data_IF_932223180288
#
_entry.id   IF_932223180288
#
_cell.length_a   1.000
_cell.length_b   1.000
_cell.length_c   1.000
_cell.angle_alpha   90.00
_cell.angle_beta   90.00
_cell.angle_gamma   90.00
#
_symmetry.space_group_name_H-M   'P 1'
#
loop_
_entity.id
_entity.type
_entity.pdbx_description
1 polymer ?
#
# COMPACT_ATOMS: atom_id res chain seq x y z
N UNK A 1 -23.54 21.73 -7.41
CA UNK A 1 -22.24 22.00 -6.73
C UNK A 1 -22.22 20.09 -6.40
N UNK A 2 -22.19 19.20 -7.30
CA UNK A 2 -22.03 17.71 -6.77
C UNK A 2 -21.08 18.02 -5.26
N UNK A 3 -21.64 17.42 -4.26
CA UNK A 3 -20.59 17.41 -2.90
C UNK A 3 -19.62 15.98 -3.57
N UNK A 4 -18.50 16.79 -2.47
CA UNK A 4 -17.35 15.54 -2.94
C UNK A 4 -17.45 14.15 -2.45
N UNK A 5 -17.15 13.11 -2.59
CA UNK A 5 -17.21 11.98 -2.34
C UNK A 5 -16.28 11.56 -0.76
N UNK A 6 -16.85 10.90 0.90
CA UNK A 6 -16.22 11.27 1.88
C UNK A 6 -14.90 10.62 1.66
N UNK A 7 -14.35 10.59 0.44
CA UNK A 7 -12.68 9.93 0.14
C UNK A 7 -11.68 11.15 -0.07
N UNK A 8 -10.64 10.73 0.71
CA UNK A 8 -9.19 11.66 -0.13
C UNK A 8 -8.57 10.49 -0.62
N UNK A 9 -7.50 10.70 -1.88
CA UNK A 9 -6.73 9.87 -2.58
C UNK A 9 -5.57 10.70 -2.40
N UNK A 10 -4.69 9.87 -0.73
CA UNK A 10 -3.34 10.56 -0.54
C UNK A 10 -2.26 9.84 -1.65
N UNK A 11 -1.65 10.80 -2.43
CA UNK A 11 -0.62 10.40 -3.42
C UNK A 11 0.66 10.11 -2.65
N UNK A 12 1.70 9.57 -3.05
CA UNK A 12 3.03 9.62 -2.43
C UNK A 12 3.78 10.24 -3.46
N UNK A 13 4.61 10.72 -3.92
CA UNK A 13 5.67 11.12 -4.82
C UNK A 13 7.09 12.12 -4.62
N UNK A 14 7.66 11.98 -5.30
CA UNK A 14 8.96 12.80 -5.85
C UNK A 14 8.85 14.36 -6.35
N UNK A 15 9.18 14.77 -5.60
CA UNK A 15 9.56 16.08 -6.46
C UNK A 15 9.54 16.60 -7.93
N UNK A 16 10.13 16.02 -8.33
CA UNK A 16 10.24 15.99 -9.87
C UNK A 16 9.25 14.92 -10.80
N UNK A 17 8.59 13.99 -10.47
CA UNK A 17 7.56 12.92 -10.56
C UNK A 17 6.03 13.61 -10.36
N UNK A 18 5.99 14.73 -9.26
CA UNK A 18 4.22 15.24 -9.12
C UNK A 18 3.69 15.61 -9.89
N UNK A 19 3.96 16.19 -11.08
CA UNK A 19 3.33 16.33 -12.33
C UNK A 19 3.25 15.63 -12.91
N UNK A 20 3.20 13.97 -12.86
CA UNK A 20 2.49 13.16 -13.29
C UNK A 20 1.21 12.54 -12.92
N UNK A 21 0.15 13.19 -11.67
CA UNK A 21 -0.11 12.72 -10.65
C UNK A 21 -1.19 12.81 -11.57
N UNK A 22 -2.55 11.53 -12.33
CA UNK A 22 -3.68 12.25 -12.69
C UNK A 22 -4.69 12.13 -11.29
N UNK A 23 -5.69 13.65 -11.19
CA UNK A 23 -6.34 14.14 -9.78
C UNK A 23 -7.73 13.12 -10.27
N UNK A 24 -8.30 13.27 -9.50
CA UNK A 24 -10.00 12.92 -10.02
C UNK A 24 -10.69 13.72 -9.37
N UNK A 25 -11.74 14.54 -9.98
CA UNK A 25 -12.13 15.96 -9.72
C UNK A 25 -13.29 15.58 -8.33
N UNK A 26 -13.88 14.34 -8.08
CA UNK A 26 -15.31 13.95 -7.40
C UNK A 26 -14.27 13.57 -5.91
N UNK A 27 -13.20 13.91 -5.70
CA UNK A 27 -12.83 13.60 -4.54
C UNK A 27 -11.93 14.09 -3.84
N UNK A 28 -11.69 14.73 -2.29
CA UNK A 28 -10.04 15.21 -2.06
C UNK A 28 -8.78 14.58 -2.43
N UNK A 29 -8.06 15.80 -2.97
CA UNK A 29 -7.01 15.22 -3.39
C UNK A 29 -5.62 15.39 -2.18
N UNK A 30 -4.71 15.11 -1.53
CA UNK A 30 -3.37 15.46 -0.88
C UNK A 30 -2.41 14.89 -1.45
N UNK A 31 -1.25 15.70 -2.16
CA UNK A 31 -0.12 15.31 -2.33
C UNK A 31 0.46 15.44 -1.35
N UNK A 32 1.44 14.26 -0.64
CA UNK A 32 2.48 14.78 -0.05
C UNK A 32 3.96 14.18 -0.99
N UNK A 33 4.77 15.14 -0.96
CA UNK A 33 5.98 15.53 -1.88
C UNK A 33 7.03 15.14 -0.94
N UNK A 34 8.05 14.29 -1.09
CA UNK A 34 9.24 13.99 -0.87
C UNK A 34 10.50 14.86 -1.55
N UNK A 35 10.70 15.67 -0.86
CA UNK A 35 11.40 17.36 -1.32
C UNK A 35 12.67 17.21 -0.87
N UNK A 36 13.48 16.25 -0.70
CA UNK A 36 14.72 16.70 0.33
C UNK A 36 16.15 17.50 -0.36
N UNK A 37 16.11 17.72 -1.52
CA UNK A 37 16.79 18.55 -2.48
C UNK A 37 15.98 20.06 -2.67
N UNK A 38 15.02 20.00 -1.88
CA UNK A 38 14.33 21.41 -2.30
C UNK A 38 13.98 21.93 -3.58
N UNK A 39 13.73 20.82 -4.47
CA UNK A 39 13.31 21.54 -5.43
C UNK A 39 11.88 22.23 -6.20
N UNK A 40 11.91 22.96 -7.04
CA UNK A 40 10.45 23.77 -7.00
C UNK A 40 9.66 22.79 -7.28
N UNK A 41 8.50 22.38 -6.22
CA UNK A 41 7.56 21.65 -6.87
C UNK A 41 6.47 22.24 -7.94
N UNK A 42 6.19 21.48 -8.73
CA UNK A 42 4.82 21.78 -9.81
C UNK A 42 3.68 22.24 -9.26
N UNK A 43 3.13 23.86 -9.82
CA UNK A 43 1.96 24.23 -9.14
C UNK A 43 0.83 23.58 -9.33
N UNK A 44 -0.08 23.25 -8.17
CA UNK A 44 -0.87 22.45 -8.43
C UNK A 44 -2.37 23.49 -8.54
N UNK A 45 -3.68 22.56 -9.00
CA UNK A 45 -4.93 23.70 -8.59
C UNK A 45 -4.70 23.73 -7.19
N UNK A 46 -5.11 25.16 -6.79
CA UNK A 46 -5.87 25.32 -5.84
C UNK A 46 -6.57 24.35 -4.52
N UNK A 47 -7.42 23.32 -5.32
CA UNK A 47 -7.79 22.83 -4.29
C UNK A 47 -7.51 21.50 -4.10
N UNK A 48 -6.01 21.22 -4.64
CA UNK A 48 -4.91 19.99 -4.45
C UNK A 48 -4.58 20.37 -3.15
N UNK A 49 -4.47 19.56 -1.49
CA UNK A 49 -3.63 19.85 -0.82
C UNK A 49 -2.52 19.52 -1.08
N UNK A 50 -1.70 20.04 -0.70
CA UNK A 50 0.00 19.87 -1.08
C UNK A 50 0.88 19.60 0.18
N UNK A 51 1.61 18.59 0.61
CA UNK A 51 2.22 18.94 2.19
C UNK A 51 3.33 18.05 1.87
N UNK A 52 5.08 18.84 1.85
CA UNK A 52 5.99 18.53 1.07
C UNK A 52 6.55 18.11 2.75
N UNK A 53 7.54 16.81 2.33
CA UNK A 53 8.64 16.33 3.23
C UNK A 53 9.49 16.73 3.12
N UNK A 54 10.88 17.12 3.93
CA UNK A 54 12.39 17.58 3.78
C UNK A 54 13.21 16.05 3.54
N UNK A 55 12.86 14.94 3.67
CA UNK A 55 13.21 13.40 3.66
C UNK A 55 12.47 12.63 2.78
N UNK A 56 13.33 11.56 2.10
CA UNK A 56 12.93 10.17 1.16
C UNK A 56 12.04 9.58 2.36
N UNK A 57 11.09 8.62 2.21
CA UNK A 57 10.35 7.24 2.35
C UNK A 57 8.89 7.45 2.22
N UNK A 58 8.71 6.55 1.80
CA UNK A 58 7.48 5.82 1.15
C UNK A 58 6.59 5.92 2.90
N UNK A 59 7.10 5.33 3.28
CA UNK A 59 6.27 5.13 4.25
C UNK A 59 5.62 6.27 5.54
N UNK A 60 6.85 7.80 5.48
CA UNK A 60 7.00 8.57 6.04
C UNK A 60 5.70 9.73 5.17
N UNK A 61 5.51 9.57 3.90
CA UNK A 61 4.93 10.39 3.21
C UNK A 61 3.42 9.84 3.31
N UNK A 62 3.28 8.39 3.62
CA UNK A 62 1.17 7.66 3.82
C UNK A 62 1.27 8.00 5.09
N UNK A 63 2.18 7.95 6.35
CA UNK A 63 2.01 8.30 7.84
C UNK A 63 1.27 9.70 7.93
N UNK A 64 2.51 10.84 6.46
CA UNK A 64 1.47 12.51 6.27
C UNK A 64 0.22 12.09 5.44
N UNK A 65 -0.10 11.74 5.29
CA UNK A 65 -1.61 11.49 4.49
C UNK A 65 -2.62 10.98 5.11
N UNK A 66 -2.35 10.19 6.17
CA UNK A 66 -3.21 9.40 7.38
C UNK A 66 -3.09 10.91 8.24
N UNK A 67 -2.24 11.42 9.06
CA UNK A 67 -2.35 12.35 10.08
C UNK A 67 -3.13 13.97 9.40
N UNK A 68 -2.98 14.05 7.85
CA UNK A 68 -3.74 15.47 6.83
C UNK A 68 -5.01 15.05 6.36
N UNK A 69 -5.78 14.11 6.36
CA UNK A 69 -7.25 13.17 6.18
C UNK A 69 -7.84 13.83 6.96
N UNK A 70 -8.87 14.26 6.56
CA UNK A 70 -10.57 14.82 7.27
C UNK A 70 -11.54 13.78 6.75
N UNK A 71 -11.25 13.20 5.51
CA UNK A 71 -12.45 12.67 4.75
C UNK A 71 -12.51 11.23 5.72
N UNK A 72 -13.89 10.41 5.72
CA UNK A 72 -13.82 9.61 6.19
C UNK A 72 -12.82 8.50 5.88
N UNK A 73 -12.91 8.07 4.74
CA UNK A 73 -11.79 7.20 3.48
C UNK A 73 -10.33 8.05 3.26
N UNK A 74 -9.78 6.69 3.25
CA UNK A 74 -8.16 7.48 2.48
C UNK A 74 -8.02 6.51 1.67
N UNK A 75 -7.70 6.44 0.62
CA UNK A 75 -6.72 5.77 -0.39
C UNK A 75 -5.78 6.33 -0.94
N UNK A 76 -4.81 5.34 -0.60
CA UNK A 76 -3.83 5.70 -0.80
C UNK A 76 -2.98 5.51 -2.67
N UNK A 77 -2.36 6.58 -2.96
CA UNK A 77 -2.11 6.68 -4.71
C UNK A 77 -0.37 6.92 -4.46
N UNK A 78 0.24 6.71 -5.93
CA UNK A 78 1.60 6.56 -6.26
C UNK A 78 1.22 7.68 -7.73
N UNK A 79 1.88 8.40 -7.87
CA UNK A 79 2.44 9.16 -9.21
C UNK A 79 2.25 8.57 -10.56
N UNK A 80 2.25 7.26 -10.59
CA UNK A 80 1.77 6.14 -11.83
C UNK A 80 0.45 5.56 -12.22
N UNK A 81 -0.38 6.00 -11.00
CA UNK A 81 -1.78 5.13 -11.04
C UNK A 81 -2.98 6.27 -11.35
N UNK A 82 -3.83 5.68 -11.95
CA UNK A 82 -5.10 5.99 -12.63
C UNK A 82 -6.13 5.25 -11.90
N UNK A 83 -6.93 6.02 -11.13
CA UNK A 83 -8.10 5.59 -10.24
C UNK A 83 -9.29 5.13 -11.24
N UNK A 84 -10.06 4.35 -10.80
CA UNK A 84 -10.94 4.35 -11.20
C UNK A 84 -12.59 4.48 -10.68
N UNK A 85 -13.08 5.63 -11.14
CA UNK A 85 -14.22 6.45 -10.34
C UNK A 85 -15.83 4.97 -9.97
N UNK A 86 -15.48 4.45 -10.56
CA UNK A 86 -16.77 3.71 -10.69
C UNK A 86 -16.70 2.53 -9.52
N UNK A 87 -14.87 1.89 -9.55
CA UNK A 87 -14.18 1.30 -8.76
C UNK A 87 -14.10 2.01 -7.28
N UNK A 88 -13.85 3.23 -7.14
CA UNK A 88 -14.26 4.35 -5.70
C UNK A 88 -15.61 4.19 -5.45
N UNK A 89 -16.41 4.46 -6.58
CA UNK A 89 -17.81 4.60 -6.16
C UNK A 89 -18.67 2.92 -5.19
N UNK A 90 -17.92 2.15 -5.65
CA UNK A 90 -18.05 0.60 -5.21
C UNK A 90 -17.77 0.17 -3.96
N UNK A 91 -15.89 0.84 -3.59
CA UNK A 91 -15.27 0.68 -2.40
C UNK A 91 -16.22 1.74 -1.51
N UNK A 92 -16.59 2.72 -1.06
CA UNK A 92 -16.97 3.60 -0.74
C UNK A 92 -18.34 2.74 -0.60
N UNK A 93 -19.17 2.42 -1.49
CA UNK A 93 -20.51 1.85 -0.80
C UNK A 93 -20.57 0.19 -0.26
N UNK A 94 -19.10 0.00 -0.81
CA UNK A 94 -18.85 -1.54 0.71
C UNK A 94 -18.60 -0.98 1.63
N UNK A 95 -17.81 0.01 2.00
CA UNK A 95 -17.58 0.42 3.48
C UNK A 95 -18.57 1.19 3.91
N UNK A 96 -19.52 1.65 3.68
CA UNK A 96 -20.65 2.34 3.98
C UNK A 96 -21.94 0.77 4.60
N UNK A 97 -21.69 0.19 3.79
CA UNK A 97 -22.24 -0.96 4.01
C UNK A 97 -21.76 -2.11 5.30
N UNK A 98 -20.61 -2.57 5.16
CA UNK A 98 -19.51 -2.77 6.64
C UNK A 98 -18.88 -1.69 7.23
N UNK A 99 -19.83 -1.36 8.04
CA UNK A 99 -19.25 -0.02 9.49
C UNK A 99 -17.76 -0.89 10.10
N UNK A 100 -17.98 -2.20 10.35
CA UNK A 100 -16.72 -3.17 10.91
C UNK A 100 -15.81 -3.13 10.19
N UNK A 101 -15.70 -2.98 9.07
CA UNK A 101 -14.51 -2.91 8.16
C UNK A 101 -13.17 -1.34 8.03
N UNK A 102 -12.25 -1.79 8.92
CA UNK A 102 -11.19 -0.67 8.76
C UNK A 102 -10.36 -0.28 7.64
N UNK A 103 -10.00 -1.50 7.13
CA UNK A 103 -9.22 -1.77 5.56
C UNK A 103 -9.78 -2.54 4.74
N UNK A 104 -9.91 -2.18 3.67
CA UNK A 104 -10.34 -2.58 2.36
C UNK A 104 -9.24 -2.68 1.53
N UNK A 105 -9.39 -3.86 0.88
CA UNK A 105 -8.08 -4.47 0.00
C UNK A 105 -8.58 -4.67 -1.30
N UNK A 106 -8.37 -3.87 -2.38
CA UNK A 106 -8.91 -4.17 -4.06
C UNK A 106 -8.03 -4.56 -4.44
N UNK A 107 -8.56 -4.92 -6.09
CA UNK A 107 -7.68 -5.07 -6.83
C UNK A 107 -7.40 -4.30 -7.93
N UNK A 108 -6.34 -4.23 -8.63
CA UNK A 108 -5.74 -3.39 -10.05
C UNK A 108 -5.57 -4.14 -11.35
N UNK A 109 -5.71 -3.57 -12.55
CA UNK A 109 -5.64 -3.91 -13.64
C UNK A 109 -4.22 -3.39 -14.51
N UNK A 110 -3.67 -3.68 -15.29
CA UNK A 110 -2.65 -3.00 -16.34
C UNK A 110 -3.34 -2.01 -17.61
N UNK A 111 -2.72 -1.10 -18.08
CA UNK A 111 -3.28 -0.73 -19.26
C UNK A 111 -4.01 -1.56 -20.64
N UNK A 112 -3.74 -2.79 -20.30
CA UNK A 112 -4.12 -3.68 -21.80
C UNK A 112 -5.61 -4.65 -20.96
N UNK A 113 -5.87 -3.56 -19.26
CA UNK A 113 -7.28 -4.15 -19.19
C UNK A 113 -6.86 -6.07 -17.57
N UNK A 114 -5.79 -6.27 -18.24
CA UNK A 114 -5.55 -7.72 -17.16
C UNK A 114 -5.27 -7.23 -16.48
N UNK A 115 -5.93 -8.19 -15.03
CA UNK A 115 -5.22 -7.97 -13.70
C UNK A 115 -3.93 -8.07 -13.62
N UNK A 116 -2.87 -7.37 -13.01
CA UNK A 116 -1.86 -6.63 -12.45
C UNK A 116 -0.88 -8.07 -11.63
N UNK A 117 -1.57 -8.76 -11.13
CA UNK A 117 -1.11 -9.67 -10.40
C UNK A 117 -2.23 -11.44 -10.43
N UNK A 118 -1.88 -11.97 -9.80
CA UNK A 118 -3.29 -13.19 -9.51
C UNK A 118 -3.85 -12.84 -7.90
N UNK A 119 -4.82 -12.17 -7.83
CA UNK A 119 -5.81 -12.05 -6.70
C UNK A 119 -6.89 -13.39 -6.94
N UNK A 120 -7.26 -13.34 -5.51
CA UNK A 120 -8.41 -14.04 -5.18
C UNK A 120 -9.49 -14.09 -6.01
N UNK A 121 -10.08 -14.78 -6.01
CA UNK A 121 -11.63 -14.81 -7.15
C UNK A 121 -13.05 -14.65 -6.26
N UNK A 122 -12.68 -14.51 -5.09
CA UNK A 122 -13.76 -14.46 -3.89
C UNK A 122 -13.49 -13.19 -2.83
N UNK A 123 -14.26 -12.38 -2.14
CA UNK A 123 -14.18 -11.61 -1.30
C UNK A 123 -13.47 -12.61 0.08
N UNK A 124 -12.89 -12.20 0.69
CA UNK A 124 -12.76 -12.74 1.71
C UNK A 124 -12.02 -11.92 3.50
N UNK A 125 -11.61 -12.26 4.55
CA UNK A 125 -11.32 -11.52 5.50
C UNK A 125 -9.72 -11.61 5.39
N UNK A 126 -9.09 -9.74 5.51
CA UNK A 126 -7.53 -10.30 5.55
C UNK A 126 -6.95 -11.00 6.72
N UNK A 127 -5.99 -11.57 6.56
CA UNK A 127 -5.23 -12.44 7.89
C UNK A 127 -3.73 -11.65 7.51
N UNK A 128 -3.08 -12.27 8.44
CA UNK A 128 -1.31 -12.04 8.54
C UNK A 128 -1.28 -12.57 7.17
N UNK A 129 -1.38 -14.56 6.72
CA UNK A 129 -1.28 -15.00 5.59
C UNK A 129 -1.53 -14.95 4.74
N UNK A 130 -2.66 -14.30 4.40
CA UNK A 130 -2.96 -13.68 2.99
C UNK A 130 -2.96 -12.70 2.37
N UNK A 131 -2.45 -11.52 3.31
CA UNK A 131 -2.04 -9.62 2.96
C UNK A 131 -1.19 -9.93 2.34
N UNK A 132 -0.40 -10.74 2.67
CA UNK A 132 1.23 -10.29 1.84
C UNK A 132 1.40 -9.93 0.54
N UNK A 133 0.35 -10.01 -0.19
CA UNK A 133 0.25 -9.26 -1.43
C UNK A 133 0.21 -8.15 -1.53
N UNK A 134 -0.24 -7.29 -1.15
CA UNK A 134 -1.13 -5.86 -1.37
C UNK A 134 -0.12 -5.27 -1.63
N UNK A 135 -0.67 -4.40 -2.81
CA UNK A 135 -0.10 -2.68 -3.03
C UNK A 135 -0.75 -1.64 -2.57
N UNK A 136 0.13 -0.26 -1.82
CA UNK A 136 -0.80 0.38 -1.22
C UNK A 136 -1.76 0.74 -2.16
N UNK A 137 -1.82 1.37 -3.31
CA UNK A 137 -3.58 1.70 -3.79
C UNK A 137 -3.92 1.31 -4.29
N UNK A 138 -4.02 -0.53 -3.84
CA UNK A 138 -5.36 -0.67 -3.67
C UNK A 138 -5.98 -1.22 -2.14
N UNK A 139 -5.47 -0.26 -1.44
CA UNK A 139 -5.74 -0.48 -0.57
C UNK A 139 -6.59 0.91 -0.06
N UNK A 140 -7.93 0.92 0.65
CA UNK A 140 -8.52 1.97 1.13
C UNK A 140 -8.80 2.10 2.79
N UNK A 141 -8.83 2.71 3.77
CA UNK A 141 -8.83 2.73 5.18
C UNK A 141 -9.95 3.58 5.61
N UNK A 142 -10.79 3.33 6.76
CA UNK A 142 -11.70 4.49 7.48
C UNK A 142 -10.14 4.65 8.50
N UNK A 143 -10.46 6.58 8.51
CA UNK A 143 -9.16 7.32 8.70
C UNK A 143 -9.60 6.74 10.10
N UNK A 144 -10.83 6.87 11.00
CA UNK A 144 -10.95 7.21 12.28
C UNK A 144 -10.36 5.92 13.09
N UNK A 145 -10.69 4.50 12.38
CA UNK A 145 -10.28 3.47 13.21
C UNK A 145 -8.38 3.26 13.16
N UNK A 146 -7.99 3.95 12.28
CA UNK A 146 -6.44 3.79 11.81
C UNK A 146 -6.26 4.85 13.46
N UNK A 147 -6.17 5.65 13.06
CA UNK A 147 -5.84 7.21 13.91
C UNK A 147 -6.55 6.33 15.24
N UNK A 148 -7.21 5.97 15.74
CA UNK A 148 -7.62 5.69 16.99
C UNK A 148 -7.37 4.30 17.53
N UNK A 149 -6.70 3.27 16.99
CA UNK A 149 -5.62 2.42 17.14
C UNK A 149 -4.32 3.27 17.34
N UNK A 150 -3.86 4.24 16.33
CA UNK A 150 -2.64 4.59 16.39
C UNK A 150 -1.48 3.77 15.37
N UNK A 151 -2.48 3.39 14.35
CA UNK A 151 -1.88 2.59 13.46
C UNK A 151 -1.34 3.36 12.18
N UNK A 152 0.14 3.11 11.90
CA UNK A 152 1.00 3.75 11.46
C UNK A 152 1.98 2.72 10.50
N UNK A 153 2.06 3.38 9.02
CA UNK A 153 3.69 2.63 8.71
C UNK A 153 4.84 2.90 9.23
N UNK A 154 5.85 1.41 9.47
CA UNK A 154 6.56 1.40 9.99
C UNK A 154 8.06 1.91 8.81
N UNK A 155 8.35 2.73 9.35
CA UNK A 155 9.74 4.11 8.29
C UNK A 155 10.85 2.96 8.10
N UNK A 156 10.72 2.17 9.11
CA UNK A 156 12.14 1.03 8.20
C UNK A 156 11.80 0.62 7.46
N UNK A 157 10.70 0.56 6.41
CA UNK A 157 10.30 -0.33 5.44
C UNK A 157 9.62 0.57 4.21
N UNK A 158 9.66 -0.14 3.25
CA UNK A 158 9.22 0.31 1.87
C UNK A 158 10.06 1.28 1.20
N UNK A 159 9.77 1.78 0.24
CA UNK A 159 11.08 2.48 -0.81
C UNK A 159 11.33 3.89 -0.21
N UNK A 160 12.74 4.04 -0.52
CA UNK A 160 13.21 4.62 0.52
C UNK A 160 13.93 4.58 1.95
N UNK A 161 13.62 3.36 2.63
CA UNK A 161 13.84 3.13 3.61
C UNK A 161 14.77 2.12 3.59
N UNK A 162 15.83 1.93 4.80
CA UNK A 162 16.69 0.62 4.95
C UNK A 162 16.05 -0.58 4.32
N UNK A 163 14.48 -1.35 4.49
CA UNK A 163 14.29 -2.53 3.86
C UNK A 163 13.00 -2.10 2.81
N UNK A 164 13.31 -2.04 1.81
CA UNK A 164 12.89 -1.44 0.48
C UNK A 164 11.46 -1.86 0.15
N UNK A 165 11.00 -2.56 1.04
CA UNK A 165 9.62 -3.43 1.01
C UNK A 165 9.26 -3.77 1.50
N UNK A 166 7.79 -4.00 1.69
CA UNK A 166 6.95 -4.82 2.93
C UNK A 166 6.09 -3.86 3.70
N UNK A 167 6.16 -2.41 3.45
CA UNK A 167 5.63 -1.46 4.48
C UNK A 167 4.18 -1.97 4.55
N UNK A 168 3.70 -1.99 3.06
CA UNK A 168 1.88 -2.61 3.11
C UNK A 168 1.67 -3.51 4.13
N UNK A 169 2.30 -4.47 3.35
CA UNK A 169 2.08 -5.73 4.34
C UNK A 169 1.99 -5.74 6.04
N UNK A 170 3.31 -4.77 6.26
CA UNK A 170 3.44 -4.91 8.16
C UNK A 170 2.04 -3.71 8.54
N UNK A 171 1.86 -2.85 8.16
CA UNK A 171 0.96 -1.91 8.01
C UNK A 171 -0.65 -2.58 8.20
N UNK A 172 -0.84 -3.63 7.42
CA UNK A 172 -2.05 -4.59 7.30
C UNK A 172 -2.08 -5.30 8.87
N UNK A 173 -1.20 -5.70 8.97
CA UNK A 173 -0.57 -6.61 9.83
C UNK A 173 -0.82 -6.18 11.64
N UNK A 174 -0.16 -5.27 11.55
CA UNK A 174 -0.84 -4.22 12.79
C UNK A 174 -2.05 -3.66 13.26
N UNK A 175 -2.54 -3.25 12.23
CA UNK A 175 -4.21 -3.22 12.23
C UNK A 175 -5.18 -4.27 12.58
N UNK A 176 -4.31 -5.51 11.87
CA UNK A 176 -5.37 -6.59 12.37
C UNK A 176 -4.90 -6.92 13.80
N UNK A 177 -3.37 -6.71 13.88
CA UNK A 177 -3.65 -6.87 15.54
C UNK A 177 -3.99 -6.38 16.66
N UNK A 178 -4.06 -5.30 16.46
CA UNK A 178 -4.75 -4.15 16.72
C UNK A 178 -6.40 -4.45 17.05
N UNK A 179 -7.24 -5.55 16.26
CA UNK A 179 -8.42 -5.70 16.48
C UNK A 179 -9.13 -5.69 15.37
N UNK A 180 -8.44 -4.41 14.65
CA UNK A 180 -8.73 -4.40 13.38
C UNK A 180 -9.40 -5.04 12.07
N UNK A 181 -10.46 -4.87 11.18
CA UNK A 181 -11.06 -5.93 10.54
C UNK A 181 -10.50 -5.11 8.79
N UNK A 182 -10.27 -6.00 8.42
CA UNK A 182 -9.80 -5.70 6.71
C UNK A 182 -10.26 -6.83 6.68
N UNK A 183 -11.05 -6.64 4.74
CA UNK A 183 -11.77 -7.33 3.89
C UNK A 183 -10.92 -7.17 2.55
N UNK A 184 -10.58 -7.98 2.10
CA UNK A 184 -10.56 -8.31 0.24
C UNK A 184 -11.42 -8.66 -0.62
N UNK A 185 -11.98 -7.54 -1.15
CA UNK A 185 -12.84 -7.26 -2.31
C UNK A 185 -12.60 -7.31 -3.76
N UNK A 186 -13.31 -8.40 -4.81
CA UNK A 186 -12.72 -8.07 -5.99
C UNK A 186 -13.18 -6.76 -7.05
N UNK A 187 -12.66 -5.69 -6.39
CA UNK A 187 -13.18 -4.41 -7.09
C UNK A 187 -12.01 -3.69 -7.86
N UNK A 188 -12.23 -3.39 -9.29
CA UNK A 188 -10.74 -3.00 -9.83
C UNK A 188 -10.91 -1.43 -9.90
N UNK A 189 -10.06 -0.79 -8.07
CA UNK A 189 -9.68 0.62 -8.51
C UNK A 189 -8.64 0.98 -8.95
N UNK A 190 -7.92 0.70 -9.69
CA UNK A 190 -6.97 1.25 -10.16
C UNK A 190 -6.48 0.68 -12.08
N UNK A 191 -5.88 1.44 -12.52
CA UNK A 191 -5.00 1.05 -13.59
C UNK A 191 -3.46 1.48 -13.17
N UNK A 192 -2.45 0.83 -13.47
CA UNK A 192 -1.05 0.74 -13.06
C UNK A 192 -0.14 0.18 -14.19
N UNK A 193 0.75 1.12 -14.96
CA UNK A 193 1.40 0.65 -15.98
C UNK A 193 2.22 -0.78 -15.87
N UNK A 194 2.37 -2.03 -16.72
CA UNK A 194 3.17 -3.32 -16.61
C UNK A 194 4.45 -2.63 -16.04
N UNK A 195 5.43 -1.86 -16.79
CA UNK A 195 6.80 -1.17 -16.59
C UNK A 195 6.27 -0.60 -14.87
N UNK A 196 7.08 -1.40 -14.30
CA UNK A 196 6.64 -0.72 -12.71
C UNK A 196 8.38 -0.97 -11.80
N UNK A 197 9.07 -0.08 -11.36
CA UNK A 197 10.43 0.26 -10.74
C UNK A 197 10.71 -0.71 -9.92
N UNK A 198 10.19 -2.13 -9.57
CA UNK A 198 9.83 -3.51 -8.32
C UNK A 198 10.64 -4.90 -9.00
N UNK A 199 11.29 -4.42 -10.40
CA UNK A 199 12.11 -5.89 -11.10
C UNK A 199 12.82 -6.48 -10.49
N UNK A 200 13.67 -5.67 -9.63
CA UNK A 200 14.46 -6.45 -9.32
C UNK A 200 14.10 -8.09 -8.32
N UNK A 201 13.83 -8.54 -9.07
CA UNK A 201 13.12 -9.89 -8.14
C UNK A 201 14.48 -11.06 -7.97
N UNK A 202 14.18 -12.03 -6.56
CA UNK A 202 15.42 -12.68 -6.52
C UNK A 202 17.05 -12.47 -6.26
N UNK A 203 17.18 -11.33 -6.07
CA UNK A 203 18.51 -10.72 -5.61
C UNK A 203 18.35 -11.16 -3.94
N UNK A 204 20.24 -11.44 -3.62
CA UNK A 204 20.44 -11.21 -2.32
C UNK A 204 19.30 -10.11 -1.43
N UNK A 205 19.67 -8.94 -1.45
CA UNK A 205 19.02 -7.97 -1.10
C UNK A 205 17.40 -8.41 -0.95
N UNK A 206 16.77 -8.53 -1.54
CA UNK A 206 15.34 -9.26 -1.71
C UNK A 206 14.79 -9.82 -0.93
N UNK A 207 16.15 -10.99 -0.88
CA UNK A 207 15.56 -11.71 -0.06
C UNK A 207 15.82 -11.51 1.86
N UNK A 208 16.43 -11.05 2.08
CA UNK A 208 17.09 -10.55 2.90
C UNK A 208 16.10 -9.59 3.45
N UNK A 209 15.87 -8.46 2.79
CA UNK A 209 14.59 -7.70 2.87
C UNK A 209 13.19 -8.68 3.46
N UNK A 210 13.14 -9.35 2.71
CA UNK A 210 11.32 -10.29 2.71
C UNK A 210 11.64 -11.00 4.25
N UNK A 211 12.89 -11.66 4.26
CA UNK A 211 13.11 -11.83 5.37
C UNK A 211 12.89 -11.35 6.98
N UNK A 212 13.21 -9.95 6.89
CA UNK A 212 13.26 -8.98 7.93
C UNK A 212 11.73 -8.75 7.63
N UNK A 213 11.18 -8.66 6.82
CA UNK A 213 9.07 -8.56 6.79
C UNK A 213 8.96 -9.57 7.96
N UNK A 214 9.32 -10.92 7.50
CA UNK A 214 8.75 -11.52 8.32
C UNK A 214 9.13 -11.83 9.84
N UNK A 215 10.06 -11.75 10.04
CA UNK A 215 10.80 -11.13 11.81
C UNK A 215 9.47 -10.26 12.34
N UNK A 216 9.31 -8.99 11.43
CA UNK A 216 8.54 -8.10 12.22
C UNK A 216 7.51 -8.61 12.12
N UNK A 217 6.86 -8.87 11.41
CA UNK A 217 5.21 -9.77 10.99
C UNK A 217 5.03 -10.85 11.75
N UNK A 218 5.84 -11.91 11.95
CA UNK A 218 5.96 -12.95 12.58
C UNK A 218 6.55 -13.12 13.97
N UNK A 219 7.56 -12.19 14.10
CA UNK A 219 8.09 -12.71 15.50
C UNK A 219 8.91 -13.85 15.87
N UNK A 220 8.86 -14.54 16.50
CA UNK A 220 9.34 -15.79 16.93
C UNK A 220 9.11 -16.62 15.99
N UNK A 221 7.53 -16.93 15.42
CA UNK A 221 7.68 -17.55 14.41
C UNK A 221 7.73 -17.52 12.76
N UNK A 222 8.66 -16.28 12.85
CA UNK A 222 8.78 -15.94 11.38
C UNK A 222 9.88 -17.50 11.00
N UNK A 223 10.92 -17.96 11.83
CA UNK A 223 11.49 -19.12 11.11
C UNK A 223 10.16 -20.49 10.68
N UNK A 224 9.51 -20.53 10.75
CA UNK A 224 8.09 -21.18 11.23
C UNK A 224 7.61 -21.16 10.04
N UNK A 225 7.07 -19.80 9.50
CA UNK A 225 6.45 -18.93 8.54
C UNK A 225 7.44 -18.80 7.09
N UNK A 226 8.44 -18.45 7.34
CA UNK A 226 9.55 -18.45 6.27
C UNK A 226 9.64 -19.75 5.68
N UNK A 227 9.69 -21.03 6.57
CA UNK A 227 9.73 -22.14 5.95
C UNK A 227 7.91 -22.85 5.78
N UNK A 228 7.37 -22.48 5.64
CA UNK A 228 5.84 -22.50 4.82
C UNK A 228 5.69 -21.75 3.73
N UNK A 229 6.38 -20.47 3.50
CA UNK A 229 6.51 -19.94 2.08
C UNK A 229 7.53 -20.33 1.13
N UNK A 230 8.87 -21.32 1.84
CA UNK A 230 9.52 -21.53 0.59
C UNK A 230 9.01 -23.13 0.39
N UNK A 231 8.66 -23.57 1.16
CA UNK A 231 7.65 -25.33 0.47
C UNK A 231 6.69 -24.67 -0.10
N UNK A 232 5.71 -23.75 0.15
CA UNK A 232 4.86 -23.58 -0.97
C UNK A 232 4.99 -23.02 -1.96
N UNK A 233 4.42 -24.11 -3.49
CA UNK A 233 4.56 -23.71 -4.78
C UNK A 233 4.11 -22.35 -5.35
N UNK A 234 4.46 -21.82 -6.05
CA UNK A 234 5.81 -22.04 -7.02
C UNK A 234 7.13 -21.76 -6.16
N UNK A 235 7.92 -22.49 -5.23
CA UNK A 235 9.00 -22.42 -3.92
C UNK A 235 10.05 -22.35 -4.83
N UNK A 236 10.50 -22.33 -5.95
CA UNK A 236 11.62 -22.09 -6.87
C UNK A 236 12.78 -21.04 -6.91
N UNK A 237 12.05 -20.11 -6.28
CA UNK A 237 12.40 -18.77 -5.51
C UNK A 237 13.49 -18.74 -5.27
N UNK A 238 14.33 -19.38 -4.76
CA UNK A 238 15.56 -19.31 -3.91
C UNK A 238 16.12 -21.23 -4.31
N UNK A 239 17.42 -21.37 -4.94
CA UNK A 239 18.11 -22.50 -4.99
C UNK A 239 18.00 -22.80 -3.02
N UNK A 240 18.28 -24.04 -3.10
CA UNK A 240 18.69 -24.46 -1.47
C UNK A 240 19.26 -24.14 -0.67
N UNK A 241 20.78 -23.43 -0.82
CA UNK A 241 21.24 -22.75 0.50
C UNK A 241 20.24 -21.19 0.39
N UNK A 242 20.11 -20.95 -0.25
CA UNK A 242 19.50 -19.54 -0.34
C UNK A 242 18.41 -19.51 0.30
N UNK A 243 17.68 -20.99 0.30
CA UNK A 243 16.58 -21.16 0.97
C UNK A 243 16.38 -21.19 2.23
N UNK A 244 17.47 -21.83 2.75
CA UNK A 244 18.62 -21.95 4.11
C UNK A 244 18.63 -20.83 4.96
N UNK A 245 19.31 -19.95 3.72
CA UNK A 245 19.71 -18.49 4.51
C UNK A 245 18.16 -17.76 5.04
N UNK A 246 17.23 -17.52 3.79
CA UNK A 246 16.29 -16.90 3.71
C UNK A 246 15.30 -17.81 5.67
N UNK A 247 14.90 -19.30 5.68
CA UNK A 247 14.56 -19.76 6.62
C UNK A 247 15.35 -19.21 8.12
N UNK A 248 16.92 -19.11 8.27
CA UNK A 248 17.18 -18.18 9.10
C UNK A 248 17.20 -17.12 9.44
N UNK A 249 16.88 -16.40 8.28
CA UNK A 249 16.80 -14.31 8.32
C UNK A 249 17.87 -13.95 7.64
N UNK A 250 18.78 -14.38 6.90
CA UNK A 250 20.00 -14.17 6.14
C UNK A 250 19.48 -13.64 4.93
#
# INVERSE_FOLDING_TARGET
MSSLLPLTIGYSTLANRAKNIKFLTSVNNLVVVQNPDSISVTDFNPEVKVFELKNRGVAKSRNAAIANTESEYLLFGDDDIEFNESGIASAINYMNTNPEVSILLMQAIDETGKLRKRYPAKSHKLQLTNSAKAATYEIMIRVSDIKGAGIKFDENFGAGAPNYLGDEYIFIADALRAGLKGQFEPIVIATHPTESSGSLRNSTADRSARAKVFSRVFGIWAPLMRTLFVVKPPSKKFGFINSLRFIIGK
#
